data_IF_025797859051
#
_entry.id   IF_025797859051
#
_cell.length_a   1.000
_cell.length_b   1.000
_cell.length_c   1.000
_cell.angle_alpha   90.00
_cell.angle_beta   90.00
_cell.angle_gamma   90.00
#
_symmetry.space_group_name_H-M   'P 1'
#
loop_
_entity.id
_entity.type
_entity.pdbx_description
1 polymer ?
#
# COMPACT_ATOMS: atom_id res chain seq x y z
N UNK A 1 26.17 18.42 -47.05
CA UNK A 1 25.51 17.17 -46.97
C UNK A 1 24.26 17.31 -47.34
N UNK A 2 23.85 16.15 -48.43
CA UNK A 2 22.37 16.09 -49.17
C UNK A 2 21.43 15.25 -48.82
N UNK A 3 20.34 15.54 -48.51
CA UNK A 3 18.90 14.34 -48.44
C UNK A 3 18.72 13.69 -47.75
N UNK A 4 17.25 13.63 -47.82
CA UNK A 4 15.90 13.07 -47.68
C UNK A 4 14.71 12.80 -47.27
N UNK A 5 14.00 13.17 -47.05
CA UNK A 5 12.44 12.36 -47.06
C UNK A 5 12.47 11.08 -47.14
N UNK A 6 11.91 10.41 -46.14
CA UNK A 6 10.43 9.73 -46.87
C UNK A 6 10.22 8.47 -45.69
N UNK A 7 8.52 8.75 -45.31
CA UNK A 7 7.53 8.31 -44.53
C UNK A 7 7.50 6.28 -45.47
N UNK A 8 7.51 5.63 -44.46
CA UNK A 8 6.50 4.31 -45.32
C UNK A 8 5.95 3.75 -43.78
N UNK A 9 4.68 3.16 -44.47
CA UNK A 9 3.43 2.20 -43.45
C UNK A 9 3.91 0.96 -44.42
N UNK A 10 3.70 0.31 -43.21
CA UNK A 10 3.55 -1.65 -43.52
C UNK A 10 2.91 -2.11 -42.59
N UNK A 11 1.47 -2.48 -42.83
CA UNK A 11 0.75 -3.77 -41.79
C UNK A 11 0.71 -4.78 -42.76
N UNK A 12 1.05 -5.32 -41.19
CA UNK A 12 1.15 -7.23 -41.87
C UNK A 12 -0.19 -7.28 -41.31
N UNK A 13 -1.19 -7.96 -42.03
CA UNK A 13 -2.52 -8.60 -41.41
C UNK A 13 -1.90 -10.01 -41.26
N UNK A 14 -2.09 -11.26 -40.41
CA UNK A 14 -1.82 -12.65 -40.02
C UNK A 14 -3.37 -13.21 -40.10
N UNK A 15 -3.82 -13.39 -41.46
CA UNK A 15 -4.56 -14.46 -41.71
C UNK A 15 -4.97 -15.60 -40.96
N UNK A 16 -5.62 -16.38 -40.36
CA UNK A 16 -5.71 -17.38 -39.64
C UNK A 16 -5.49 -18.48 -40.68
N UNK A 17 -5.03 -20.09 -39.61
CA UNK A 17 -4.95 -21.28 -40.64
C UNK A 17 -5.77 -22.26 -39.40
N UNK A 18 -6.87 -22.81 -40.13
CA UNK A 18 -7.38 -23.48 -39.55
C UNK A 18 -7.17 -24.94 -40.15
N UNK A 19 -7.02 -26.13 -39.37
CA UNK A 19 -6.59 -27.45 -39.84
C UNK A 19 -7.20 -28.04 -39.43
N UNK A 20 -8.55 -28.62 -40.35
CA UNK A 20 -9.04 -30.03 -39.68
C UNK A 20 -8.54 -30.84 -40.31
N UNK A 21 -8.45 -31.96 -39.61
CA UNK A 21 -7.94 -32.99 -40.04
C UNK A 21 -9.51 -34.46 -39.11
N UNK A 22 -9.66 -35.27 -40.45
CA UNK A 22 -10.86 -36.05 -39.54
C UNK A 22 -10.62 -37.44 -39.95
N UNK A 23 -10.71 -38.37 -39.48
CA UNK A 23 -11.04 -40.30 -39.59
C UNK A 23 -9.67 -41.21 -39.39
N UNK A 24 -9.70 -42.27 -38.81
CA UNK A 24 -10.99 -42.93 -37.90
C UNK A 24 -10.52 -44.32 -37.74
N UNK A 25 -11.44 -45.34 -36.76
CA UNK A 25 -11.21 -46.38 -36.48
C UNK A 25 -10.42 -46.65 -35.44
N UNK A 26 -11.47 -47.58 -34.16
CA UNK A 26 -11.52 -48.26 -33.29
C UNK A 26 -10.96 -48.82 -32.23
N UNK A 27 -11.61 -48.67 -30.93
CA UNK A 27 -12.16 -50.24 -30.37
C UNK A 27 -12.01 -49.73 -28.65
N UNK A 28 -13.47 -49.70 -28.06
CA UNK A 28 -13.74 -49.52 -26.72
C UNK A 28 -13.36 -50.47 -25.75
N UNK A 29 -13.16 -50.52 -24.84
CA UNK A 29 -13.26 -51.36 -23.53
C UNK A 29 -14.03 -50.36 -22.64
N UNK A 30 -14.37 -51.31 -22.01
CA UNK A 30 -15.63 -49.96 -20.40
C UNK A 30 -15.01 -49.73 -19.18
N UNK A 31 -14.63 -48.62 -18.65
CA UNK A 31 -15.00 -48.91 -17.39
C UNK A 31 -15.58 -47.69 -16.66
N UNK A 32 -16.62 -48.14 -15.70
CA UNK A 32 -17.31 -46.80 -15.07
C UNK A 32 -16.90 -46.97 -14.03
N UNK A 33 -17.04 -45.06 -13.79
CA UNK A 33 -17.67 -44.56 -12.41
C UNK A 33 -18.13 -43.24 -12.05
N UNK A 34 -19.10 -42.46 -12.09
CA UNK A 34 -20.05 -41.36 -11.87
C UNK A 34 -19.47 -40.59 -10.68
N UNK A 35 -19.15 -39.31 -11.03
CA UNK A 35 -19.44 -38.69 -9.93
C UNK A 35 -19.85 -37.04 -10.35
N UNK A 36 -20.57 -36.91 -10.75
CA UNK A 36 -21.37 -35.44 -10.92
C UNK A 36 -21.41 -34.73 -9.46
N UNK A 37 -20.50 -34.06 -9.08
CA UNK A 37 -20.22 -33.45 -7.78
C UNK A 37 -20.76 -31.62 -8.36
N UNK A 38 -21.84 -31.13 -8.58
CA UNK A 38 -22.60 -30.19 -8.43
C UNK A 38 -21.66 -28.97 -8.27
N UNK A 39 -22.09 -28.21 -9.24
CA UNK A 39 -21.80 -26.53 -9.42
C UNK A 39 -22.62 -25.54 -8.92
N UNK A 40 -23.78 -26.40 -8.22
CA UNK A 40 -25.19 -25.39 -7.44
C UNK A 40 -24.03 -25.51 -5.92
N UNK A 41 -22.64 -26.23 -5.48
CA UNK A 41 -22.09 -26.14 -3.91
C UNK A 41 -21.40 -24.76 -3.97
N UNK A 42 -20.80 -24.75 -5.26
CA UNK A 42 -19.60 -22.89 -5.11
C UNK A 42 -20.61 -21.83 -5.30
N UNK A 43 -22.03 -22.19 -6.08
CA UNK A 43 -22.92 -20.92 -5.87
C UNK A 43 -23.22 -20.50 -4.65
N UNK A 44 -23.68 -21.40 -3.63
CA UNK A 44 -24.16 -21.13 -2.44
C UNK A 44 -23.06 -21.19 -1.26
N UNK A 45 -22.32 -20.68 -1.58
CA UNK A 45 -21.16 -20.48 -1.08
C UNK A 45 -20.87 -18.67 -0.65
N UNK A 46 -21.47 -18.36 -2.21
CA UNK A 46 -20.99 -16.97 -2.71
C UNK A 46 -22.35 -16.06 -2.41
N UNK A 47 -23.47 -16.28 -1.94
CA UNK A 47 -24.30 -16.02 -1.63
C UNK A 47 -25.35 -16.33 -0.40
N UNK A 48 -24.46 -15.99 0.59
CA UNK A 48 -24.92 -15.59 2.08
C UNK A 48 -24.48 -14.14 2.81
N UNK A 49 -24.82 -13.16 2.89
CA UNK A 49 -24.60 -12.22 3.92
C UNK A 49 -25.02 -11.33 3.41
N UNK A 50 -25.41 -10.38 2.27
CA UNK A 50 -26.35 -8.98 2.59
C UNK A 50 -27.67 -8.84 3.78
N UNK A 51 -27.60 -9.04 4.90
CA UNK A 51 -28.10 -8.37 5.49
C UNK A 51 -27.75 -7.38 6.69
N UNK A 52 -29.04 -6.43 5.93
CA UNK A 52 -28.34 -4.70 6.38
C UNK A 52 -28.00 -4.56 7.85
N UNK A 53 -26.77 -4.24 8.08
CA UNK A 53 -26.28 -3.27 9.01
C UNK A 53 -26.85 -1.51 8.75
N UNK A 54 -27.47 -0.90 9.70
CA UNK A 54 -28.43 0.40 9.12
C UNK A 54 -27.19 1.10 10.35
N UNK A 55 -25.84 0.59 9.87
CA UNK A 55 -24.94 2.21 10.52
C UNK A 55 -24.17 2.96 9.27
N UNK A 56 -24.48 4.22 9.37
CA UNK A 56 -23.76 5.49 8.65
C UNK A 56 -22.78 4.64 7.44
N UNK A 57 -23.09 4.28 6.38
CA UNK A 57 -22.43 3.85 5.30
C UNK A 57 -21.41 5.37 4.59
N UNK A 58 -19.99 5.04 5.48
CA UNK A 58 -19.11 5.62 5.60
C UNK A 58 -18.17 5.39 4.45
N UNK A 59 -18.57 5.52 3.14
CA UNK A 59 -17.84 6.00 1.60
C UNK A 59 -16.71 5.92 1.98
N UNK A 60 -15.83 4.38 1.78
CA UNK A 60 -14.15 4.80 2.12
C UNK A 60 -13.57 5.56 0.89
N UNK A 61 -12.49 5.97 0.95
CA UNK A 61 -11.71 6.94 -0.05
C UNK A 61 -10.81 5.43 -0.62
N UNK A 62 -10.76 5.58 -2.13
CA UNK A 62 -9.83 4.63 -2.81
C UNK A 62 -8.23 5.70 -3.15
N UNK A 63 -7.40 4.97 -2.67
CA UNK A 63 -6.16 4.96 -2.79
C UNK A 63 -5.47 4.08 -3.68
N UNK A 64 -4.24 4.99 -4.20
CA UNK A 64 -3.33 3.60 -4.80
C UNK A 64 -2.39 3.34 -3.81
N UNK A 65 -1.31 2.57 -4.64
CA UNK A 65 -0.06 1.70 -3.77
C UNK A 65 0.54 2.69 -3.40
N UNK A 66 0.56 3.83 -3.91
CA UNK A 66 1.84 4.84 -3.46
C UNK A 66 0.71 6.68 -3.59
N UNK A 67 1.13 6.90 -2.58
CA UNK A 67 0.62 8.44 -2.30
C UNK A 67 1.63 8.97 -1.75
N UNK A 68 0.80 11.05 -1.77
CA UNK A 68 1.44 11.74 -0.92
C UNK A 68 1.14 12.37 0.18
N UNK A 69 1.80 11.92 0.85
CA UNK A 69 1.25 12.58 2.92
C UNK A 69 2.15 13.43 3.01
N UNK A 70 1.31 14.95 3.67
CA UNK A 70 1.69 15.41 3.98
C UNK A 70 1.79 15.49 5.50
N UNK A 71 3.20 15.79 6.28
CA UNK A 71 3.67 15.27 7.23
C UNK A 71 3.85 16.52 8.21
N UNK A 72 3.72 16.41 9.68
CA UNK A 72 3.60 17.67 10.50
C UNK A 72 3.74 17.42 12.01
N UNK A 73 4.60 18.21 12.26
CA UNK A 73 5.26 19.23 12.08
C UNK A 73 6.10 19.16 10.79
N UNK A 74 6.52 20.41 10.62
CA UNK A 74 7.67 20.60 9.31
C UNK A 74 6.54 21.10 7.70
N UNK A 75 5.66 20.18 7.77
CA UNK A 75 4.60 20.90 6.71
C UNK A 75 5.12 20.38 5.10
N UNK A 76 5.71 19.25 5.43
CA UNK A 76 6.51 18.75 4.04
C UNK A 76 5.55 17.93 3.49
N UNK A 77 5.84 17.12 2.29
CA UNK A 77 5.36 16.59 1.84
C UNK A 77 6.28 15.50 0.99
N UNK A 78 5.72 14.35 1.60
CA UNK A 78 6.59 12.65 1.15
C UNK A 78 5.79 11.72 0.62
N UNK A 79 5.81 11.30 -1.07
CA UNK A 79 6.00 9.75 -1.46
C UNK A 79 6.06 8.86 -0.22
N UNK A 80 5.00 8.43 -0.22
CA UNK A 80 4.52 7.10 0.52
C UNK A 80 3.86 5.54 0.17
N UNK A 81 4.66 4.63 0.39
CA UNK A 81 4.07 3.49 0.19
C UNK A 81 2.43 3.22 1.12
N UNK A 82 1.64 2.96 0.55
CA UNK A 82 0.77 2.28 1.39
C UNK A 82 0.80 0.56 1.51
N UNK A 83 1.33 0.05 2.82
CA UNK A 83 1.28 -0.93 3.34
C UNK A 83 0.40 -1.66 4.79
N UNK A 84 -0.27 -2.44 3.66
CA UNK A 84 -2.02 -2.98 4.47
C UNK A 84 -0.82 -4.32 5.27
N UNK A 85 0.18 -4.46 4.78
CA UNK A 85 0.79 -5.74 5.98
C UNK A 85 1.43 -4.94 7.23
N UNK A 86 1.55 -3.48 7.13
CA UNK A 86 2.08 -3.17 8.17
C UNK A 86 0.97 -2.94 9.36
N UNK A 87 1.31 -2.87 10.77
CA UNK A 87 0.63 -2.79 11.62
C UNK A 87 0.54 -0.97 12.36
N UNK A 88 1.73 -0.44 12.03
CA UNK A 88 2.16 1.06 12.43
C UNK A 88 2.95 1.66 11.18
N UNK A 89 2.37 2.69 10.96
CA UNK A 89 3.60 4.04 9.77
C UNK A 89 4.69 3.63 10.69
N UNK A 90 5.93 3.70 9.59
CA UNK A 90 7.32 3.77 9.73
C UNK A 90 7.92 5.24 8.98
N UNK A 91 8.39 5.90 9.32
CA UNK A 91 9.64 6.66 8.53
C UNK A 91 10.97 6.72 8.85
N UNK A 92 11.50 7.00 7.39
CA UNK A 92 12.76 7.35 7.57
C UNK A 92 13.14 8.53 8.37
N UNK A 93 14.30 8.47 8.67
CA UNK A 93 15.23 9.76 9.56
C UNK A 93 16.42 9.88 8.90
N UNK A 94 16.73 10.94 9.30
CA UNK A 94 18.29 11.53 8.52
C UNK A 94 18.73 11.36 10.47
N UNK A 95 18.73 11.84 11.13
CA UNK A 95 18.92 11.74 12.29
C UNK A 95 18.26 12.02 13.69
N UNK A 96 18.29 11.17 14.79
CA UNK A 96 17.76 11.30 16.01
C UNK A 96 18.31 10.96 17.06
N UNK A 97 18.05 11.88 17.82
CA UNK A 97 19.03 12.14 19.35
C UNK A 97 18.15 11.67 20.33
N UNK A 98 17.79 10.89 21.32
CA UNK A 98 16.97 10.75 22.65
C UNK A 98 18.01 11.40 23.57
N UNK A 99 16.60 12.44 24.51
CA UNK A 99 17.10 13.02 25.68
C UNK A 99 16.43 12.73 26.83
N UNK A 100 16.64 12.61 27.97
CA UNK A 100 15.40 12.55 28.71
C UNK A 100 15.02 13.58 29.95
N UNK A 101 14.34 14.16 29.41
CA UNK A 101 13.42 15.30 30.55
C UNK A 101 12.56 14.81 31.16
N UNK A 102 12.65 15.10 32.81
CA UNK A 102 11.89 15.05 33.57
C UNK A 102 11.47 13.70 33.90
N UNK A 103 12.40 12.63 34.48
CA UNK A 103 11.75 11.14 33.18
C UNK A 103 11.58 10.72 32.30
N UNK A 104 11.01 11.51 31.17
CA UNK A 104 10.48 11.31 30.16
C UNK A 104 11.26 11.00 28.91
N UNK A 105 11.39 9.92 27.84
CA UNK A 105 12.23 10.15 26.57
C UNK A 105 12.07 11.23 25.85
N UNK A 106 12.70 11.84 25.44
CA UNK A 106 12.23 12.89 24.25
C UNK A 106 13.20 12.90 23.21
N UNK A 107 12.58 12.35 21.29
CA UNK A 107 13.38 12.13 20.13
C UNK A 107 13.64 13.65 19.82
N UNK A 108 14.52 14.51 19.36
CA UNK A 108 14.87 15.50 18.59
C UNK A 108 15.43 14.71 17.21
N UNK A 109 14.28 15.12 16.40
CA UNK A 109 14.43 13.97 14.98
C UNK A 109 14.68 15.29 13.77
N UNK A 110 15.46 14.79 12.89
CA UNK A 110 15.36 15.18 11.41
C UNK A 110 14.76 14.22 10.28
N UNK A 111 13.90 15.16 9.77
CA UNK A 111 13.16 14.10 8.78
C UNK A 111 13.11 15.04 7.43
N UNK A 112 13.87 15.03 6.31
CA UNK A 112 13.75 15.88 5.15
C UNK A 112 13.97 16.71 5.47
N UNK A 113 15.35 17.27 5.86
CA UNK A 113 15.86 18.22 6.26
C UNK A 113 15.26 19.23 7.67
N UNK A 114 13.88 18.69 8.21
CA UNK A 114 13.19 19.46 8.91
C UNK A 114 13.43 18.55 10.44
N UNK A 115 14.07 19.46 11.53
CA UNK A 115 14.31 19.20 12.89
C UNK A 115 12.97 19.32 13.69
N UNK A 116 12.53 18.37 14.65
CA UNK A 116 11.52 18.61 15.43
C UNK A 116 11.63 17.72 16.55
N UNK A 117 11.31 18.21 17.85
CA UNK A 117 11.07 17.53 18.81
C UNK A 117 9.75 16.95 19.60
N UNK A 118 9.71 15.77 19.55
CA UNK A 118 8.83 15.13 20.13
C UNK A 118 9.08 14.03 21.41
N UNK A 119 7.55 13.69 22.15
CA UNK A 119 7.48 13.27 23.33
C UNK A 119 7.99 11.76 22.62
N UNK A 120 8.72 10.64 23.27
CA UNK A 120 8.88 9.22 22.97
C UNK A 120 7.51 8.30 23.66
N UNK A 121 6.86 8.09 23.04
CA UNK A 121 5.64 7.29 23.34
C UNK A 121 5.67 5.52 23.91
N UNK A 122 6.50 4.96 23.31
CA UNK A 122 6.79 3.82 23.44
C UNK A 122 8.11 3.53 22.59
N UNK A 123 8.79 2.44 23.28
CA UNK A 123 9.71 1.55 22.02
C UNK A 123 8.81 0.28 21.82
N UNK A 124 9.67 0.05 20.20
CA UNK A 124 9.04 -1.37 19.53
C UNK A 124 10.10 -2.05 19.20
N UNK A 125 10.00 -3.65 19.08
CA UNK A 125 11.56 -3.64 18.43
C UNK A 125 10.95 -5.06 17.26
N UNK A 126 11.64 -4.21 16.04
CA UNK A 126 11.22 -4.89 14.98
C UNK A 126 11.99 -6.01 14.70
N UNK A 127 11.51 -7.11 14.00
CA UNK A 127 12.57 -8.07 13.90
C UNK A 127 12.01 -8.68 12.47
N UNK A 128 13.70 -8.41 11.82
CA UNK A 128 13.64 -9.21 10.41
C UNK A 128 13.94 -10.78 10.76
N UNK A 129 13.12 -11.43 9.75
CA UNK A 129 13.60 -12.68 9.87
C UNK A 129 14.76 -13.09 9.59
N UNK A 130 15.64 -13.78 10.47
CA UNK A 130 17.05 -13.62 10.43
C UNK A 130 18.35 -13.12 10.78
N UNK A 131 17.48 -11.96 11.61
CA UNK A 131 18.42 -10.85 11.97
C UNK A 131 18.04 -10.88 13.54
N UNK A 132 19.16 -9.60 14.27
CA UNK A 132 18.71 -9.36 16.23
C UNK A 132 17.16 -8.15 15.37
N UNK A 133 16.84 -8.29 16.44
CA UNK A 133 16.07 -7.14 16.70
C UNK A 133 16.26 -6.01 17.08
N UNK A 134 15.43 -4.52 16.23
CA UNK A 134 16.17 -3.12 16.12
C UNK A 134 14.93 -2.75 17.01
N UNK A 135 15.72 -2.13 18.31
CA UNK A 135 14.49 -1.39 18.96
C UNK A 135 14.53 0.46 18.41
N UNK A 136 12.76 0.75 18.30
CA UNK A 136 12.80 2.08 17.81
C UNK A 136 11.85 2.76 18.43
N UNK A 137 12.47 4.13 18.65
CA UNK A 137 10.92 4.54 19.06
C UNK A 137 10.44 5.19 18.58
N UNK A 138 9.06 5.25 19.06
CA UNK A 138 7.48 5.63 18.36
C UNK A 138 7.39 7.07 19.00
N UNK A 139 7.10 8.10 18.09
CA UNK A 139 6.64 9.16 18.53
C UNK A 139 5.02 9.36 18.01
N UNK A 140 4.55 10.34 17.91
CA UNK A 140 2.85 10.58 17.65
C UNK A 140 3.03 12.00 16.38
N UNK A 141 3.07 11.89 15.14
CA UNK A 141 2.89 12.82 13.89
C UNK A 141 1.40 12.77 13.48
N UNK A 142 1.53 14.21 12.80
CA UNK A 142 0.19 14.59 12.12
C UNK A 142 0.34 14.41 10.61
N UNK A 143 0.03 12.88 10.18
CA UNK A 143 -0.68 12.86 8.63
C UNK A 143 -1.49 12.93 7.97
N UNK A 144 -1.45 13.86 6.72
CA UNK A 144 -2.82 14.09 5.71
C UNK A 144 -2.71 13.36 4.69
N UNK A 145 -3.56 13.12 3.99
CA UNK A 145 -3.83 12.66 3.12
C UNK A 145 -4.97 13.01 2.59
N UNK A 146 -5.11 13.61 1.29
CA UNK A 146 -6.48 13.72 1.08
C UNK A 146 -7.08 14.84 2.22
N UNK A 147 -8.42 14.87 2.20
CA UNK A 147 -8.94 15.59 3.81
C UNK A 147 -8.85 15.06 4.95
N UNK A 148 -8.35 13.74 4.73
CA UNK A 148 -8.25 12.71 6.18
C UNK A 148 -6.92 13.30 6.58
N UNK A 149 -6.85 13.90 8.10
CA UNK A 149 -5.76 14.28 8.64
C UNK A 149 -5.78 13.29 10.01
N UNK A 150 -4.70 12.99 10.55
CA UNK A 150 -4.78 12.04 11.68
C UNK A 150 -3.59 12.29 12.71
N UNK A 151 -3.47 12.22 13.72
CA UNK A 151 -2.63 12.14 14.63
C UNK A 151 -2.07 10.37 14.68
N UNK A 152 -1.18 10.03 14.76
CA UNK A 152 -0.59 8.74 14.10
C UNK A 152 0.50 8.07 14.95
N UNK A 153 0.62 7.36 15.45
CA UNK A 153 2.44 6.32 16.44
C UNK A 153 2.56 6.17 14.86
N UNK A 154 3.86 6.98 14.96
CA UNK A 154 4.85 6.23 14.15
C UNK A 154 6.39 6.11 14.38
N UNK A 155 7.15 5.00 14.18
CA UNK A 155 8.25 4.44 14.45
C UNK A 155 9.44 5.19 13.83
N UNK A 156 10.21 5.69 14.01
CA UNK A 156 11.63 5.71 13.48
C UNK A 156 12.38 4.99 13.05
N UNK A 157 12.77 4.77 11.98
CA UNK A 157 13.37 4.02 11.72
C UNK A 157 14.54 4.00 10.68
N UNK A 158 16.15 3.72 10.27
CA UNK A 158 16.92 3.87 9.64
C UNK A 158 16.61 3.06 8.16
N UNK A 159 16.21 3.86 7.48
CA UNK A 159 15.69 3.68 5.86
C UNK A 159 16.36 4.01 4.74
N UNK A 160 17.46 4.58 4.81
CA UNK A 160 18.38 4.87 3.74
C UNK A 160 18.58 4.11 2.28
N UNK A 161 18.56 2.92 2.52
CA UNK A 161 18.24 2.09 1.50
C UNK A 161 17.02 2.00 0.95
N UNK A 162 15.73 2.29 1.39
CA UNK A 162 14.32 2.26 0.51
C UNK A 162 14.15 3.05 -0.36
N UNK A 163 13.62 2.74 -0.99
CA UNK A 163 12.82 3.85 -2.47
C UNK A 163 11.53 4.62 -1.15
N UNK A 164 11.18 3.87 -0.56
CA UNK A 164 9.75 4.92 0.28
C UNK A 164 10.57 4.90 1.60
N UNK A 165 10.73 6.61 1.42
CA UNK A 165 10.87 6.77 3.20
C UNK A 165 9.80 6.33 4.18
N UNK A 166 8.99 6.73 3.52
CA UNK A 166 7.31 6.76 4.39
C UNK A 166 6.77 5.46 4.40
N UNK A 167 5.91 4.65 4.97
CA UNK A 167 5.49 3.32 4.66
C UNK A 167 4.01 4.08 6.09
N UNK A 168 2.67 4.07 5.04
CA UNK A 168 1.59 4.30 5.87
C UNK A 168 1.05 2.97 6.30
N UNK A 169 0.85 2.64 7.45
CA UNK A 169 0.25 1.08 7.98
C UNK A 169 -1.33 1.34 8.63
N UNK A 170 -1.51 0.23 8.87
CA UNK A 170 -2.80 -0.11 9.34
C UNK A 170 -3.48 1.11 10.28
N UNK A 171 -2.63 1.41 11.18
CA UNK A 171 -2.97 2.63 12.32
C UNK A 171 -3.67 4.40 11.90
N UNK A 172 -2.78 4.01 10.64
CA UNK A 172 -3.38 5.42 9.44
C UNK A 172 -4.97 4.78 8.88
N UNK A 173 -4.33 3.43 8.00
CA UNK A 173 -5.30 3.37 7.22
C UNK A 173 -6.69 2.63 7.58
N UNK A 174 -6.95 1.99 8.51
CA UNK A 174 -8.63 1.33 9.02
C UNK A 174 -9.57 2.43 9.14
N UNK A 175 -10.67 2.25 8.53
CA UNK A 175 -11.79 2.72 8.80
C UNK A 175 -12.22 3.55 7.78
N UNK A 176 -11.05 3.44 6.99
CA UNK A 176 -10.91 5.04 6.09
C UNK A 176 -10.77 4.91 4.43
N UNK A 177 -9.98 3.86 4.38
CA UNK A 177 -9.51 3.37 2.59
C UNK A 177 -9.56 1.93 2.15
N UNK A 178 -9.92 2.59 0.82
CA UNK A 178 -9.52 0.88 0.17
C UNK A 178 -8.25 1.05 -0.65
N UNK A 179 -7.44 0.30 -1.01
CA UNK A 179 -6.47 0.24 -1.65
C UNK A 179 -6.32 -0.75 -2.98
N UNK A 180 -6.66 0.58 -3.96
CA UNK A 180 -6.05 -0.40 -5.31
C UNK A 180 -4.68 -0.36 -5.78
N UNK A 181 -4.15 -1.45 -5.98
CA UNK A 181 -2.59 -1.43 -5.84
C UNK A 181 -2.23 -1.25 -7.76
N UNK A 182 -3.26 -0.72 -8.61
CA UNK A 182 -3.27 -0.75 -10.07
C UNK A 182 -2.77 1.35 -10.25
N UNK A 183 -3.33 1.66 -8.45
CA UNK A 183 -3.49 3.64 -9.04
C UNK A 183 -2.47 4.01 -8.13
N UNK A 184 -1.61 4.96 -8.32
CA UNK A 184 -0.53 5.98 -7.54
C UNK A 184 -0.67 7.10 -7.84
N UNK A 185 -0.72 7.78 -6.58
CA UNK A 185 -1.09 9.03 -6.46
C UNK A 185 -2.24 10.16 -6.89
N UNK A 186 -3.41 9.27 -6.18
CA UNK A 186 -4.61 9.76 -6.83
C UNK A 186 -5.10 10.46 -5.90
N UNK A 187 -4.53 11.15 -5.17
CA UNK A 187 -5.21 12.24 -3.93
C UNK A 187 -3.80 13.11 -3.63
N UNK A 188 -3.96 14.20 -3.67
CA UNK A 188 -3.19 15.01 -3.40
C UNK A 188 -3.69 15.57 -1.39
N UNK A 189 -2.70 15.84 -0.74
CA UNK A 189 -3.00 15.86 0.42
C UNK A 189 -3.44 17.42 0.92
N UNK A 190 -3.98 18.12 1.62
CA UNK A 190 -4.74 19.05 2.12
C UNK A 190 -3.69 20.17 2.62
N UNK A 191 -3.87 21.19 2.45
CA UNK A 191 -2.96 22.20 3.35
C UNK A 191 -3.03 21.78 4.57
N UNK A 192 -2.22 21.87 5.44
CA UNK A 192 -2.70 22.05 7.22
C UNK A 192 -2.43 23.47 7.23
N UNK A 193 -3.65 24.12 7.78
CA UNK A 193 -3.42 25.31 8.30
C UNK A 193 -3.49 25.20 9.92
N UNK A 194 -2.45 25.86 10.19
CA UNK A 194 -2.58 26.28 12.06
C UNK A 194 -3.52 26.96 12.24
N UNK A 195 -4.32 26.22 13.18
CA UNK A 195 -5.49 27.14 13.96
C UNK A 195 -4.38 27.44 15.20
#
# INVERSE_FOLDING_TARGET
MVNKNKTFISRILYTGMVLLLVGAGASAKNMSKDSNITTSAKEKFFKSNQESDNGAETSKAVIGEVEKIRVNPGNFVMKARIDTGASITSIGIDSVEIINEDGEDWAIVTIDDHTTKHKVVRYIYVKRHGAKAHKRPVIKLRLTLGEISRNVNVSLANRGNFQYQLLIGRNFLNDRFVVDVSLKNTIAPMEYKEN
#
